data_IF_949489376772
#
_entry.id   IF_949489376772
#
_cell.length_a   1.000
_cell.length_b   1.000
_cell.length_c   1.000
_cell.angle_alpha   90.00
_cell.angle_beta   90.00
_cell.angle_gamma   90.00
#
_symmetry.space_group_name_H-M   'P 1'
#
loop_
_entity.id
_entity.type
_entity.pdbx_description
1 polymer ?
#
# COMPACT_ATOMS: atom_id res chain seq x y z
N UNK A 1 -18.42 26.53 15.31
CA UNK A 1 -18.35 24.92 15.69
C UNK A 1 -18.39 25.04 13.89
N UNK A 2 -17.72 24.73 13.20
CA UNK A 2 -17.93 24.01 11.45
C UNK A 2 -18.90 23.15 11.39
N UNK A 3 -20.09 23.74 10.71
CA UNK A 3 -21.37 23.11 9.51
C UNK A 3 -20.61 22.04 8.89
N UNK A 4 -19.70 21.71 8.46
CA UNK A 4 -19.36 20.88 7.57
C UNK A 4 -19.45 19.23 7.98
N UNK A 5 -19.42 18.89 9.12
CA UNK A 5 -19.51 17.29 9.68
C UNK A 5 -21.09 17.48 10.08
N UNK A 6 -21.97 18.25 10.47
CA UNK A 6 -23.34 17.97 10.29
C UNK A 6 -23.77 17.82 8.58
N UNK A 7 -23.75 18.69 7.69
CA UNK A 7 -23.51 18.70 6.10
C UNK A 7 -23.06 17.41 5.74
N UNK A 8 -22.20 16.68 6.46
CA UNK A 8 -20.99 15.67 5.51
C UNK A 8 -22.41 14.43 6.34
N UNK A 9 -22.91 14.32 7.31
CA UNK A 9 -23.57 13.36 7.98
C UNK A 9 -24.85 13.60 7.27
N UNK A 10 -25.61 14.81 6.95
CA UNK A 10 -26.81 14.66 6.60
C UNK A 10 -27.13 14.40 4.41
N UNK A 11 -25.65 14.48 4.48
CA UNK A 11 -25.51 13.70 2.92
C UNK A 11 -25.86 11.88 2.86
N UNK A 12 -26.73 11.83 2.10
CA UNK A 12 -27.25 10.56 2.23
C UNK A 12 -26.17 9.60 1.02
N UNK A 13 -25.66 10.14 0.23
CA UNK A 13 -25.01 9.50 -0.35
C UNK A 13 -23.87 9.39 -0.47
N UNK A 14 -23.29 10.11 0.27
CA UNK A 14 -21.62 9.80 1.19
C UNK A 14 -21.73 8.94 1.96
N UNK A 15 -22.92 9.20 2.63
CA UNK A 15 -22.98 8.03 4.46
C UNK A 15 -23.32 6.53 3.33
N UNK A 16 -24.13 6.42 2.85
CA UNK A 16 -24.42 5.19 1.64
C UNK A 16 -22.58 4.79 1.65
N UNK A 17 -21.79 5.79 1.07
CA UNK A 17 -20.55 5.30 0.01
C UNK A 17 -19.46 4.95 1.69
N UNK A 18 -19.51 5.43 2.53
CA UNK A 18 -18.51 5.50 3.87
C UNK A 18 -18.58 3.96 4.36
N UNK A 19 -19.22 2.80 4.24
CA UNK A 19 -19.17 1.80 4.08
C UNK A 19 -18.85 0.49 2.72
N UNK A 20 -18.78 1.22 1.55
CA UNK A 20 -19.10 0.48 0.54
C UNK A 20 -17.78 0.87 -0.29
N UNK A 21 -16.94 1.60 0.25
CA UNK A 21 -15.48 2.51 -0.45
C UNK A 21 -14.12 2.16 0.87
N UNK A 22 -13.02 2.12 -0.15
CA UNK A 22 -11.93 2.18 1.20
C UNK A 22 -11.71 3.60 1.21
N UNK A 23 -11.45 4.11 2.51
CA UNK A 23 -10.81 5.25 3.58
C UNK A 23 -10.40 6.00 2.04
N UNK A 24 -9.34 5.77 1.83
CA UNK A 24 -8.67 7.30 0.16
C UNK A 24 -9.76 7.40 -0.47
N UNK A 25 -10.97 6.40 -0.91
CA UNK A 25 -11.68 6.99 -2.18
C UNK A 25 -12.78 7.33 -1.79
N UNK A 26 -12.82 7.25 -0.42
CA UNK A 26 -13.97 7.85 0.11
C UNK A 26 -13.99 9.29 0.22
N UNK A 27 -13.25 9.89 0.75
CA UNK A 27 -12.47 11.02 1.07
C UNK A 27 -12.27 11.83 -0.07
N UNK A 28 -11.52 11.32 -0.89
CA UNK A 28 -11.49 11.76 -2.85
C UNK A 28 -12.56 12.21 -3.16
N UNK A 29 -13.71 11.75 -3.31
CA UNK A 29 -14.85 11.93 -3.37
C UNK A 29 -15.79 13.14 -2.60
N UNK A 30 -15.61 13.00 -1.03
CA UNK A 30 -16.01 14.07 -0.49
C UNK A 30 -14.96 15.09 -0.66
N UNK A 31 -13.69 15.27 -0.60
CA UNK A 31 -12.35 16.59 -1.09
C UNK A 31 -13.87 17.42 -1.91
N UNK A 32 -14.15 17.41 -2.80
CA UNK A 32 -14.69 18.95 -3.67
C UNK A 32 -16.26 19.57 -2.83
N UNK A 33 -16.72 19.11 -2.03
CA UNK A 33 -18.03 19.24 -1.04
C UNK A 33 -17.31 19.50 0.58
N UNK A 34 -16.42 18.81 1.04
CA UNK A 34 -15.71 19.01 2.12
C UNK A 34 -14.50 19.30 2.35
N UNK A 35 -13.83 20.37 1.55
CA UNK A 35 -12.63 20.20 1.41
C UNK A 35 -11.44 20.01 2.68
N UNK A 36 -12.38 21.42 3.71
CA UNK A 36 -11.59 21.70 4.98
C UNK A 36 -11.68 20.26 6.02
N UNK A 37 -12.42 19.14 5.72
CA UNK A 37 -12.55 17.93 6.39
C UNK A 37 -11.72 16.92 5.82
N UNK A 38 -12.16 17.28 4.35
CA UNK A 38 -10.95 16.25 3.35
C UNK A 38 -9.15 16.26 4.49
N UNK A 39 -8.48 17.81 4.70
CA UNK A 39 -7.50 18.23 4.61
C UNK A 39 -7.52 17.29 6.21
N UNK A 40 -8.02 17.32 6.94
CA UNK A 40 -7.99 17.12 8.48
C UNK A 40 -8.11 15.45 8.40
N UNK A 41 -8.79 15.05 7.93
CA UNK A 41 -9.13 13.74 7.76
C UNK A 41 -7.58 12.86 7.19
N UNK A 42 -7.28 13.36 5.93
CA UNK A 42 -5.60 13.14 5.50
C UNK A 42 -4.61 13.64 6.38
N UNK A 43 -4.81 14.43 6.65
CA UNK A 43 -3.58 14.61 7.51
C UNK A 43 -3.81 13.96 9.05
N UNK A 44 -4.75 13.77 9.57
CA UNK A 44 -4.69 12.60 10.49
C UNK A 44 -4.31 11.22 10.16
N UNK A 45 -4.81 10.73 8.96
CA UNK A 45 -4.84 9.50 8.36
C UNK A 45 -3.45 8.83 8.02
N UNK A 46 -2.61 9.93 6.73
CA UNK A 46 -1.73 9.54 6.18
C UNK A 46 -0.47 9.08 7.45
N UNK A 47 -0.12 9.89 8.33
CA UNK A 47 0.70 9.70 9.19
C UNK A 47 0.82 8.25 9.76
N UNK A 48 -0.82 7.62 9.90
CA UNK A 48 -0.83 6.04 10.29
C UNK A 48 -0.17 4.78 9.06
N UNK A 49 -0.61 5.26 7.86
CA UNK A 49 -0.30 4.61 6.32
C UNK A 49 0.90 4.81 6.09
N UNK A 50 1.79 5.89 6.79
CA UNK A 50 2.88 5.73 6.48
C UNK A 50 3.93 5.90 7.13
N UNK A 51 3.31 5.29 8.66
CA UNK A 51 4.19 4.98 10.15
C UNK A 51 4.02 3.34 9.80
N UNK A 52 2.96 2.98 9.30
CA UNK A 52 3.03 1.56 9.30
C UNK A 52 3.95 1.16 8.12
N UNK A 53 3.73 1.56 6.86
CA UNK A 53 4.67 1.42 5.51
C UNK A 53 6.23 1.11 6.02
N UNK A 54 6.46 2.36 6.67
CA UNK A 54 8.22 2.86 7.21
C UNK A 54 8.26 1.32 7.86
N UNK A 55 7.14 1.25 9.14
CA UNK A 55 7.34 -0.22 10.23
C UNK A 55 7.93 -1.14 9.11
N UNK A 56 6.92 -1.53 8.46
CA UNK A 56 7.21 -2.79 7.49
C UNK A 56 8.33 -2.66 6.35
N UNK A 57 8.56 -1.51 6.16
CA UNK A 57 9.97 -1.26 5.51
C UNK A 57 11.34 -1.35 6.45
N UNK A 58 11.44 -1.22 7.39
CA UNK A 58 11.78 -1.50 8.33
C UNK A 58 13.03 -2.57 8.86
N UNK A 59 10.59 -3.62 8.86
CA UNK A 59 10.95 -4.99 9.65
C UNK A 59 11.89 -5.30 8.71
N UNK A 60 11.23 -5.44 6.86
CA UNK A 60 12.01 -5.66 5.55
C UNK A 60 13.60 -5.68 5.46
N UNK A 61 13.90 -4.18 6.10
CA UNK A 61 15.73 -3.92 6.30
C UNK A 61 16.46 -5.08 7.07
N UNK A 62 15.48 -5.21 8.49
CA UNK A 62 15.97 -5.73 9.51
C UNK A 62 16.21 -7.72 9.31
N UNK A 63 15.21 -8.03 8.09
CA UNK A 63 15.03 -9.32 7.84
C UNK A 63 16.31 -8.98 6.89
N UNK A 64 16.12 -9.08 5.78
CA UNK A 64 17.12 -8.79 4.57
C UNK A 64 18.54 -8.50 5.09
N UNK A 65 18.71 -8.28 5.98
CA UNK A 65 20.11 -7.48 6.50
C UNK A 65 20.64 -8.72 6.85
N UNK A 66 19.58 -9.63 8.01
CA UNK A 66 19.90 -10.99 9.30
C UNK A 66 20.23 -12.28 8.06
N UNK A 67 19.25 -11.99 6.61
CA UNK A 67 19.44 -13.65 6.02
C UNK A 67 20.87 -13.44 5.03
N UNK A 68 21.50 -14.56 5.15
CA UNK A 68 22.76 -14.56 4.89
C UNK A 68 22.80 -15.50 3.13
N UNK A 69 22.88 -14.34 2.57
CA UNK A 69 22.53 -14.86 1.19
C UNK A 69 23.99 -14.45 0.39
N UNK A 70 24.93 -15.16 -0.81
CA UNK A 70 26.59 -14.75 -1.47
C UNK A 70 25.92 -13.76 -2.23
N UNK A 71 24.81 -12.90 -2.37
CA UNK A 71 24.23 -12.07 -3.38
C UNK A 71 23.19 -11.43 -2.54
N UNK A 72 23.87 -10.14 -1.33
CA UNK A 72 22.58 -9.57 -1.10
C UNK A 72 22.35 -8.12 -1.88
N UNK A 73 20.64 -7.89 -2.38
CA UNK A 73 20.83 -6.98 -3.31
C UNK A 73 19.36 -6.35 -2.31
N UNK A 74 19.96 -4.90 -1.55
CA UNK A 74 19.22 -4.13 -0.79
C UNK A 74 17.88 -4.28 -1.35
N UNK A 75 18.78 -3.09 -2.07
CA UNK A 75 16.97 -2.07 -3.02
C UNK A 75 15.95 -3.30 -3.69
N UNK A 76 16.12 -4.59 -4.78
CA UNK A 76 15.51 -5.62 -5.15
C UNK A 76 15.16 -5.86 -4.12
N UNK A 77 15.30 -6.73 -2.94
CA UNK A 77 14.81 -7.38 -1.45
C UNK A 77 14.13 -6.72 -1.26
N UNK A 78 13.59 -5.36 -0.87
CA UNK A 78 13.10 -4.58 -0.15
C UNK A 78 12.02 -4.49 -1.46
N UNK A 79 12.29 -4.07 -2.26
CA UNK A 79 11.28 -3.85 -3.90
C UNK A 79 10.38 -5.02 -3.61
N UNK A 80 11.34 -6.59 -3.51
CA UNK A 80 10.21 -7.75 -3.80
C UNK A 80 9.19 -7.86 -2.59
N UNK A 81 9.71 -8.00 -0.99
CA UNK A 81 9.03 -7.69 -0.10
C UNK A 81 8.22 -6.97 0.27
N UNK A 82 8.20 -5.48 -0.05
CA UNK A 82 7.51 -4.52 0.54
C UNK A 82 6.64 -4.46 -0.98
N UNK A 83 6.08 -5.15 -1.82
CA UNK A 83 5.25 -4.93 -2.92
C UNK A 83 4.35 -5.76 -2.66
N UNK A 84 2.77 -5.43 -2.96
CA UNK A 84 1.69 -5.98 -2.79
C UNK A 84 1.28 -6.93 -3.52
N UNK A 85 2.36 -7.16 -4.39
CA UNK A 85 2.12 -7.66 -5.70
C UNK A 85 2.83 -9.45 -5.13
N UNK A 86 1.54 -10.72 -5.74
CA UNK A 86 1.90 -11.72 -5.83
C UNK A 86 3.31 -12.06 -6.66
N UNK A 87 4.20 -13.04 -5.94
CA UNK A 87 5.27 -13.56 -6.51
C UNK A 87 4.96 -14.12 -7.77
N UNK A 88 5.08 -13.93 -8.76
CA UNK A 88 4.81 -14.95 -9.82
C UNK A 88 5.81 -16.05 -10.57
N UNK A 89 6.55 -17.02 -9.16
CA UNK A 89 7.59 -17.89 -9.28
C UNK A 89 7.32 -18.95 -9.88
N UNK A 90 5.92 -19.02 -10.04
CA UNK A 90 5.38 -20.46 -10.88
C UNK A 90 5.57 -20.22 -12.10
N UNK A 91 5.36 -18.80 -12.95
CA UNK A 91 6.04 -18.58 -14.22
C UNK A 91 7.25 -18.58 -14.96
N UNK A 92 7.93 -17.68 -13.42
CA UNK A 92 9.67 -18.08 -14.01
C UNK A 92 10.23 -19.32 -13.25
N UNK A 93 9.46 -20.49 -13.00
CA UNK A 93 9.88 -21.75 -12.84
C UNK A 93 9.43 -22.29 -14.31
N UNK A 94 8.68 -22.19 -14.84
CA UNK A 94 8.40 -22.41 -15.99
C UNK A 94 9.15 -22.04 -17.44
N UNK A 95 9.48 -20.70 -17.15
CA UNK A 95 10.22 -20.42 -18.42
C UNK A 95 11.71 -20.79 -18.23
N UNK A 96 12.66 -20.87 -16.90
CA UNK A 96 13.38 -21.65 -16.75
C UNK A 96 13.86 -23.59 -17.18
N UNK A 97 12.90 -23.92 -17.92
CA UNK A 97 13.67 -25.39 -17.99
C UNK A 97 14.15 -24.95 -19.68
N UNK A 98 14.08 -24.08 -20.03
CA UNK A 98 14.80 -23.63 -21.36
C UNK A 98 16.25 -23.68 -21.57
N UNK A 99 17.07 -23.91 -20.57
CA UNK A 99 18.53 -23.86 -20.20
C UNK A 99 19.52 -24.79 -19.82
N UNK A 100 18.67 -26.05 -19.94
CA UNK A 100 19.22 -27.08 -19.30
C UNK A 100 20.24 -28.05 -20.67
N UNK A 101 20.43 -27.38 -21.67
CA UNK A 101 20.93 -28.30 -22.40
C UNK A 101 22.00 -27.51 -23.65
N UNK A 102 22.58 -27.16 -23.30
CA UNK A 102 23.93 -26.92 -24.31
C UNK A 102 25.46 -27.74 -23.63
N UNK A 103 25.08 -29.00 -23.19
CA UNK A 103 26.32 -29.57 -23.48
C UNK A 103 26.84 -30.57 -24.53
N UNK A 104 28.17 -29.95 -25.77
CA UNK A 104 28.57 -30.77 -26.58
C UNK A 104 29.65 -30.10 -26.79
#
# INVERSE_FOLDING_TARGET
MDNGYLKLRANIALKQKFGSQCFIAFWMEAAPLFPQLFDKAVHMLLPFATTYACGQAFWTLAYVKNVPRNRLNLGADMRLTLSVSEARIAFLVQGKHVQLHVGE
#
